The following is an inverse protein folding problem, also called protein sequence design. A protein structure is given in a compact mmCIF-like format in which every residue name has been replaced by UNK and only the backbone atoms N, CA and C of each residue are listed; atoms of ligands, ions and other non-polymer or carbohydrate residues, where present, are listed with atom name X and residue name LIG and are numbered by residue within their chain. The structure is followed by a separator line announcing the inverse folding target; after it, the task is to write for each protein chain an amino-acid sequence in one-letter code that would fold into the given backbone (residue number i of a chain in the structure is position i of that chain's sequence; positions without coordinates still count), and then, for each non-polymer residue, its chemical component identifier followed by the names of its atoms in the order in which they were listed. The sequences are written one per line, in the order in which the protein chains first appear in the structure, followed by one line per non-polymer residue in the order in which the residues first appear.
data_IF_374949647600
#
_entry.id   IF_374949647600
#
_cell.length_a   1.000
_cell.length_b   1.000
_cell.length_c   1.000
_cell.angle_alpha   90.00
_cell.angle_beta   90.00
_cell.angle_gamma   90.00
#
_symmetry.space_group_name_H-M   'P 1'
#
loop_
_entity.id
_entity.type
_entity.pdbx_description
1 polymer ?
#
# COMPACT_ATOMS: atom_id res chain seq x y z
N UNK A 1 -21.23 4.82 31.04
CA UNK A 1 -21.39 6.27 31.58
C UNK A 1 -22.87 6.52 31.33
N UNK A 2 -23.47 6.03 32.31
CA UNK A 2 -25.41 6.09 31.83
C UNK A 2 -25.76 7.20 32.23
N UNK A 3 -25.46 8.63 31.75
CA UNK A 3 -25.50 9.78 32.31
C UNK A 3 -27.03 10.04 31.93
N UNK A 4 -28.30 10.14 32.26
CA UNK A 4 -29.95 10.51 31.60
C UNK A 4 -29.47 11.99 31.77
N UNK A 5 -28.96 12.74 32.10
CA UNK A 5 -27.90 14.43 32.13
C UNK A 5 -28.30 14.09 30.72
N UNK A 6 -27.45 13.31 29.89
CA UNK A 6 -26.71 13.43 28.74
C UNK A 6 -28.01 13.18 27.77
N UNK A 7 -28.60 12.31 27.75
CA UNK A 7 -29.60 12.20 27.18
C UNK A 7 -31.36 12.82 27.13
N UNK A 8 -30.79 13.73 27.98
CA UNK A 8 -31.98 14.73 28.66
C UNK A 8 -31.71 15.92 27.71
N UNK A 9 -30.64 16.70 27.48
CA UNK A 9 -29.77 17.20 26.80
C UNK A 9 -30.60 17.45 24.80
N UNK A 10 -30.31 15.46 24.85
CA UNK A 10 -30.96 15.35 23.01
C UNK A 10 -32.16 15.48 22.72
N UNK A 11 -32.26 16.77 21.81
CA UNK A 11 -33.55 16.50 21.02
C UNK A 11 -33.71 16.45 19.90
N UNK A 12 -35.34 15.81 19.23
CA UNK A 12 -35.96 15.53 17.96
C UNK A 12 -35.26 13.95 17.81
N UNK A 13 -34.96 13.78 16.50
CA UNK A 13 -34.71 12.74 15.46
C UNK A 13 -33.36 11.85 16.33
N UNK A 14 -32.68 12.51 16.48
CA UNK A 14 -31.42 12.10 17.02
C UNK A 14 -31.86 11.49 18.63
N UNK A 15 -32.29 11.88 19.11
CA UNK A 15 -32.41 11.04 20.51
C UNK A 15 -33.19 9.80 20.29
N UNK A 16 -34.03 10.00 19.32
CA UNK A 16 -34.78 8.74 19.10
C UNK A 16 -34.09 7.79 18.68
N UNK A 17 -33.17 7.61 17.47
CA UNK A 17 -31.72 7.05 16.70
C UNK A 17 -30.81 6.67 18.12
N UNK A 18 -30.48 7.50 19.32
CA UNK A 18 -29.69 7.05 19.91
C UNK A 18 -30.27 6.17 20.99
N UNK A 19 -31.60 6.24 21.26
CA UNK A 19 -32.34 5.54 22.19
C UNK A 19 -32.14 4.06 21.40
N UNK A 20 -32.76 4.18 20.26
CA UNK A 20 -32.77 2.73 19.17
C UNK A 20 -31.16 2.14 19.40
N UNK A 21 -30.18 2.79 19.03
CA UNK A 21 -29.07 2.20 19.25
C UNK A 21 -28.20 1.60 20.50
N UNK A 22 -28.80 2.59 21.58
CA UNK A 22 -28.58 1.94 22.97
C UNK A 22 -29.47 0.83 23.71
N UNK A 23 -30.05 0.77 23.16
CA UNK A 23 -31.20 -0.29 23.17
C UNK A 23 -30.77 -1.57 22.18
N UNK A 24 -30.40 -1.45 21.24
CA UNK A 24 -28.97 -2.67 19.97
C UNK A 24 -28.37 -3.08 21.50
N UNK A 25 -26.72 -2.00 21.58
CA UNK A 25 -26.07 -2.22 21.95
C UNK A 25 -26.35 -2.97 23.75
N UNK A 26 -27.93 -2.55 24.27
CA UNK A 26 -27.99 -3.72 25.59
C UNK A 26 -28.18 -4.81 25.13
N UNK A 27 -28.61 -5.17 24.13
CA UNK A 27 -29.53 -6.59 23.74
C UNK A 27 -28.27 -7.28 23.27
N UNK A 28 -27.18 -6.27 22.68
CA UNK A 28 -26.08 -7.65 22.11
C UNK A 28 -25.26 -7.74 23.49
N UNK A 29 -24.97 -7.09 24.48
CA UNK A 29 -24.59 -7.24 25.55
C UNK A 29 -24.62 -8.59 26.48
N UNK A 30 -25.86 -8.82 26.00
CA UNK A 30 -26.07 -10.26 26.32
C UNK A 30 -25.20 -11.32 25.82
N UNK A 31 -24.64 -11.38 25.15
CA UNK A 31 -23.72 -12.52 24.32
C UNK A 31 -22.88 -12.39 24.30
N UNK A 32 -21.70 -10.83 24.98
CA UNK A 32 -20.75 -10.63 25.71
C UNK A 32 -20.05 -11.33 25.93
N UNK A 33 -20.56 -12.56 26.45
CA UNK A 33 -20.03 -13.80 27.23
C UNK A 33 -20.15 -15.28 27.04
N UNK A 34 -20.76 -15.21 25.67
CA UNK A 34 -21.39 -16.55 24.85
C UNK A 34 -20.24 -16.85 24.31
N UNK A 35 -20.68 -18.20 23.25
CA UNK A 35 -19.43 -18.40 22.51
C UNK A 35 -19.71 -17.62 21.30
N UNK A 36 -18.86 -17.74 20.64
CA UNK A 36 -17.70 -16.54 19.90
C UNK A 36 -18.99 -16.54 18.28
N UNK A 37 -19.51 -17.76 17.81
CA UNK A 37 -20.34 -17.63 16.57
C UNK A 37 -21.83 -16.83 17.13
N UNK A 38 -22.31 -17.74 18.11
CA UNK A 38 -23.50 -17.24 18.97
C UNK A 38 -23.58 -15.48 18.62
N UNK A 39 -22.37 -14.82 19.50
CA UNK A 39 -22.41 -13.91 19.63
C UNK A 39 -22.53 -12.75 18.04
N UNK A 40 -21.51 -12.98 17.33
CA UNK A 40 -21.13 -13.03 15.86
C UNK A 40 -22.68 -12.93 15.00
N UNK A 41 -23.12 -14.36 15.40
CA UNK A 41 -24.99 -14.53 14.60
C UNK A 41 -25.85 -13.31 15.09
N UNK A 42 -25.67 -13.03 16.67
CA UNK A 42 -26.80 -12.25 16.89
C UNK A 42 -26.32 -10.72 16.61
N UNK A 43 -25.34 -10.03 16.52
CA UNK A 43 -24.26 -8.79 15.23
C UNK A 43 -25.01 -8.73 14.29
N UNK A 44 -25.30 -9.92 13.74
CA UNK A 44 -25.46 -9.68 12.01
C UNK A 44 -26.97 -9.94 12.15
N UNK A 45 -27.48 -10.89 13.00
CA UNK A 45 -28.98 -10.94 12.97
C UNK A 45 -29.50 -9.18 13.50
N UNK A 46 -29.11 -8.78 14.31
CA UNK A 46 -29.84 -7.94 15.13
C UNK A 46 -29.36 -5.94 14.22
N UNK A 47 -28.40 -6.31 13.53
CA UNK A 47 -28.00 -5.11 12.93
C UNK A 47 -28.71 -5.50 10.83
N UNK A 48 -29.18 -6.38 11.01
CA UNK A 48 -29.55 -6.56 9.53
C UNK A 48 -28.28 -6.57 8.56
N UNK A 49 -27.30 -6.90 8.92
CA UNK A 49 -26.12 -6.53 8.06
C UNK A 49 -25.97 -7.30 6.47
N UNK A 50 -26.15 -8.78 6.96
CA UNK A 50 -25.82 -9.44 5.47
C UNK A 50 -26.95 -8.94 4.46
N UNK A 51 -27.98 -8.78 5.00
CA UNK A 51 -28.99 -8.30 4.14
C UNK A 51 -28.55 -6.60 3.87
N UNK A 52 -28.20 -5.74 4.65
CA UNK A 52 -27.67 -4.56 4.16
C UNK A 52 -26.43 -4.58 3.01
N UNK A 53 -25.61 -6.08 2.76
CA UNK A 53 -24.51 -6.67 1.77
C UNK A 53 -25.16 -6.57 1.07
N UNK A 54 -26.29 -7.48 1.01
CA UNK A 54 -27.10 -7.57 -0.71
C UNK A 54 -27.51 -7.05 -1.45
N UNK A 55 -27.78 -5.97 -0.30
CA UNK A 55 -28.29 -4.63 -0.96
C UNK A 55 -27.49 -3.72 -1.49
N UNK A 56 -26.26 -4.19 -1.21
CA UNK A 56 -25.10 -3.06 -1.59
C UNK A 56 -25.25 -3.04 -3.00
N UNK A 57 -24.79 -2.27 -3.83
CA UNK A 57 -24.59 -1.83 -5.46
C UNK A 57 -22.76 -1.88 -5.87
N UNK A 58 -21.80 -2.41 -4.35
CA UNK A 58 -20.94 -3.18 -4.82
C UNK A 58 -20.51 -3.78 -5.60
N UNK A 59 -19.65 -4.11 -6.47
CA UNK A 59 -19.14 -5.51 -7.43
C UNK A 59 -18.35 -6.26 -6.50
N UNK A 60 -18.16 -6.02 -5.03
CA UNK A 60 -17.92 -6.70 -4.16
C UNK A 60 -18.41 -7.74 -3.33
N UNK A 61 -20.15 -7.34 -3.30
CA UNK A 61 -21.11 -7.31 -2.36
C UNK A 61 -20.64 -9.24 -1.81
N UNK A 62 -20.91 -10.40 -2.75
CA UNK A 62 -20.65 -11.49 -2.50
C UNK A 62 -19.75 -11.74 -1.80
N UNK A 63 -18.46 -11.25 -2.14
CA UNK A 63 -17.33 -11.55 -1.81
C UNK A 63 -17.07 -11.04 -0.24
N UNK A 64 -17.63 -10.06 -0.07
CA UNK A 64 -17.56 -9.69 1.27
C UNK A 64 -18.85 -10.39 2.35
N UNK A 65 -20.35 -11.14 1.25
CA UNK A 65 -20.56 -11.93 2.39
C UNK A 65 -19.86 -13.44 2.68
N UNK A 66 -19.18 -13.58 1.18
CA UNK A 66 -18.51 -14.89 1.72
C UNK A 66 -17.48 -14.71 3.10
N UNK A 67 -16.86 -13.54 3.19
CA UNK A 67 -16.01 -13.48 4.35
C UNK A 67 -16.41 -13.45 5.11
N UNK A 68 -17.64 -12.73 5.64
CA UNK A 68 -18.36 -13.21 6.96
C UNK A 68 -19.21 -14.18 6.84
N UNK A 69 -19.17 -15.19 6.08
CA UNK A 69 -19.74 -16.60 6.38
C UNK A 69 -18.70 -17.03 6.94
N UNK A 70 -17.30 -16.78 6.10
CA UNK A 70 -16.25 -17.45 6.87
C UNK A 70 -15.76 -17.19 8.29
N UNK A 71 -16.13 -15.85 8.43
CA UNK A 71 -15.71 -15.40 9.98
C UNK A 71 -16.57 -16.00 10.96
N UNK A 72 -18.13 -16.33 10.47
CA UNK A 72 -18.49 -17.15 11.34
C UNK A 72 -18.19 -18.73 11.09
N UNK A 73 -18.01 -19.00 10.50
CA UNK A 73 -16.76 -20.60 10.51
C UNK A 73 -16.28 -20.86 11.44
N UNK A 74 -15.27 -19.72 11.31
CA UNK A 74 -14.26 -19.71 12.32
C UNK A 74 -14.21 -19.63 13.36
N UNK A 75 -14.96 -18.87 13.76
CA UNK A 75 -15.49 -18.56 15.31
C UNK A 75 -16.24 -19.92 15.79
N UNK A 76 -16.97 -20.94 15.01
CA UNK A 76 -17.75 -22.07 15.48
C UNK A 76 -16.56 -23.60 15.59
N UNK A 77 -15.11 -23.29 14.23
CA UNK A 77 -14.56 -24.16 15.12
C UNK A 77 -13.95 -23.64 16.17
N UNK A 78 -13.62 -22.44 16.70
CA UNK A 78 -12.60 -22.11 17.83
C UNK A 78 -13.92 -22.11 19.17
N UNK A 79 -14.93 -22.39 18.67
CA UNK A 79 -15.55 -22.11 19.66
C UNK A 79 -16.03 -24.07 20.17
N UNK A 80 -15.42 -24.93 19.10
CA UNK A 80 -15.23 -26.26 19.50
C UNK A 80 -13.94 -26.61 20.12
N UNK A 81 -13.14 -26.02 20.21
CA UNK A 81 -11.98 -26.40 20.64
C UNK A 81 -11.43 -25.54 21.55
N UNK A 82 -12.63 -23.91 22.03
CA UNK A 82 -11.93 -23.32 23.62
C UNK A 82 -13.23 -23.26 23.85
N UNK A 83 -13.93 -24.30 24.41
CA UNK A 83 -15.12 -24.14 24.89
C UNK A 83 -15.71 -23.28 26.18
N UNK A 84 -14.79 -22.29 26.40
CA UNK A 84 -14.72 -22.04 28.46
C UNK A 84 -14.56 -20.60 27.53
N UNK A 85 -13.90 -20.34 26.37
CA UNK A 85 -13.16 -19.20 25.96
C UNK A 85 -14.37 -18.35 25.74
N UNK A 86 -14.93 -18.42 25.19
CA UNK A 86 -16.10 -17.40 24.27
C UNK A 86 -15.78 -16.18 23.62
N UNK A 87 -16.82 -15.09 23.14
CA UNK A 87 -16.15 -14.04 22.70
C UNK A 87 -15.24 -13.15 23.14
N UNK A 88 -14.66 -13.09 24.31
CA UNK A 88 -13.49 -12.61 24.76
C UNK A 88 -11.90 -13.31 24.21
N UNK A 89 -12.33 -14.74 23.89
CA UNK A 89 -11.18 -15.75 24.26
C UNK A 89 -10.98 -15.30 22.52
N UNK A 90 -12.30 -15.33 21.92
CA UNK A 90 -12.18 -15.26 19.94
C UNK A 90 -11.11 -14.06 19.92
N UNK A 91 -11.54 -13.14 20.02
CA UNK A 91 -10.85 -11.66 19.89
C UNK A 91 -9.43 -11.57 20.44
N UNK A 92 -9.56 -12.10 21.50
CA UNK A 92 -7.84 -12.49 22.00
C UNK A 92 -6.99 -13.09 20.79
N UNK A 93 -7.78 -14.43 20.24
CA UNK A 93 -6.65 -15.17 18.91
C UNK A 93 -6.63 -14.49 18.24
N UNK A 94 -8.33 -14.10 17.29
CA UNK A 94 -7.89 -12.88 16.34
C UNK A 94 -6.86 -11.41 16.35
N UNK A 95 -6.56 -11.37 17.58
CA UNK A 95 -5.48 -10.26 18.00
C UNK A 95 -4.35 -10.68 17.72
N UNK A 96 -4.16 -12.10 18.05
CA UNK A 96 -2.74 -12.81 18.21
C UNK A 96 -2.34 -13.32 16.70
N UNK A 97 -3.60 -13.91 16.28
CA UNK A 97 -3.65 -14.31 14.69
C UNK A 97 -2.20 -13.21 14.09
N UNK A 98 -1.05 -13.40 13.69
CA UNK A 98 -0.32 -13.20 12.28
C UNK A 98 -0.52 -12.92 11.34
N UNK A 99 -0.54 -12.74 10.40
CA UNK A 99 -0.35 -12.96 8.91
C UNK A 99 0.60 -14.21 8.17
N UNK A 100 1.51 -14.77 9.10
CA UNK A 100 2.12 -16.06 9.12
C UNK A 100 1.85 -17.18 9.58
N UNK A 101 0.77 -17.07 10.35
CA UNK A 101 0.09 -18.53 10.96
C UNK A 101 -0.76 -19.28 9.85
N UNK A 102 -1.29 -18.65 8.66
CA UNK A 102 -2.14 -19.01 7.60
C UNK A 102 -1.48 -19.79 6.52
N UNK A 103 0.09 -19.61 6.77
CA UNK A 103 1.02 -20.20 5.25
C UNK A 103 1.12 -21.96 5.38
N UNK A 104 0.04 -22.33 5.04
CA UNK A 104 0.29 -23.68 4.97
C UNK A 104 1.07 -24.13 4.11
N UNK A 105 1.87 -25.45 4.34
CA UNK A 105 3.01 -25.98 3.93
C UNK A 105 2.34 -26.91 2.63
N UNK A 106 2.92 -26.54 1.21
CA UNK A 106 2.79 -27.42 -0.15
C UNK A 106 1.61 -26.80 -0.99
N UNK A 107 1.47 -25.11 -0.92
CA UNK A 107 0.63 -24.41 -2.28
C UNK A 107 1.48 -24.19 -2.69
N UNK A 108 2.22 -24.40 -3.92
CA UNK A 108 2.93 -23.41 -4.80
C UNK A 108 2.36 -21.67 -4.69
N UNK A 109 2.71 -21.33 -4.19
CA UNK A 109 2.18 -19.30 -3.79
C UNK A 109 3.53 -18.84 -3.86
N UNK A 110 3.38 -17.73 -4.11
CA UNK A 110 4.33 -16.57 -4.09
C UNK A 110 3.76 -15.95 -2.98
N UNK A 111 4.61 -15.23 -1.52
CA UNK A 111 4.46 -15.12 -0.74
C UNK A 111 4.83 -13.31 -0.85
N UNK A 112 3.82 -12.44 -0.21
CA UNK A 112 4.27 -11.32 -0.01
C UNK A 112 3.69 -10.85 1.18
N UNK A 113 4.89 -10.29 1.74
CA UNK A 113 4.65 -9.32 3.20
C UNK A 113 5.13 -8.50 3.14
N UNK A 114 5.46 -7.61 4.90
CA UNK A 114 6.35 -6.43 4.89
C UNK A 114 8.01 -6.90 5.94
N UNK A 115 8.75 -6.16 5.05
CA UNK A 115 9.78 -6.61 5.90
C UNK A 115 9.90 -7.01 7.37
N UNK A 116 8.95 -6.31 8.60
CA UNK A 116 8.63 -6.40 9.35
C UNK A 116 8.27 -7.86 9.71
N UNK A 117 7.46 -8.42 9.16
CA UNK A 117 6.89 -9.67 9.15
C UNK A 117 7.78 -10.70 8.80
N UNK A 118 8.49 -10.76 7.41
CA UNK A 118 9.39 -11.10 7.55
C UNK A 118 10.53 -11.98 8.77
N UNK A 119 10.53 -11.26 9.85
CA UNK A 119 11.62 -11.91 10.42
C UNK A 119 11.55 -13.40 11.19
N UNK A 120 12.29 -13.99 11.25
CA UNK A 120 12.63 -15.31 11.43
C UNK A 120 12.03 -16.41 10.26
N UNK A 121 11.67 -15.72 9.01
CA UNK A 121 11.19 -16.65 7.95
C UNK A 121 12.92 -16.63 7.03
N UNK A 122 12.91 -17.86 6.26
CA UNK A 122 13.75 -17.54 5.50
C UNK A 122 13.41 -18.52 4.03
N UNK A 123 13.84 -18.11 2.68
CA UNK A 123 13.23 -18.21 1.65
C UNK A 123 14.06 -18.49 0.61
N UNK A 124 14.46 -19.57 -0.60
CA UNK A 124 15.48 -19.76 -1.46
C UNK A 124 15.18 -18.77 -2.62
N UNK A 125 14.43 -18.01 -2.51
CA UNK A 125 14.63 -16.39 -3.37
C UNK A 125 13.70 -15.31 -2.77
N UNK A 126 14.23 -14.05 -2.75
CA UNK A 126 13.90 -13.21 -2.20
C UNK A 126 13.78 -11.79 -2.76
N UNK A 127 12.40 -11.04 -2.98
CA UNK A 127 12.65 -9.84 -3.94
C UNK A 127 12.12 -8.93 -2.71
N UNK A 128 13.30 -7.84 -2.72
CA UNK A 128 12.44 -6.73 -1.83
C UNK A 128 12.41 -5.30 -3.18
N UNK A 129 11.23 -5.14 -3.04
CA UNK A 129 10.96 -4.04 -4.06
C UNK A 129 10.79 -2.77 -3.01
N UNK A 130 10.66 -1.68 -3.79
CA UNK A 130 10.68 -0.43 -3.41
C UNK A 130 11.33 0.36 -2.65
N UNK A 131 12.79 -0.12 -2.89
CA UNK A 131 13.81 0.56 -2.78
C UNK A 131 14.46 1.78 -2.97
N UNK A 132 13.52 3.05 -2.48
CA UNK A 132 13.65 4.14 -2.77
C UNK A 132 13.83 4.80 -1.62
N UNK A 133 14.01 6.24 -1.91
CA UNK A 133 14.24 7.48 -0.50
C UNK A 133 12.36 7.77 -0.39
N UNK A 134 12.38 7.61 1.15
CA UNK A 134 10.46 8.17 1.80
C UNK A 134 10.10 6.72 2.02
N UNK A 135 10.55 5.84 1.10
CA UNK A 135 10.07 4.33 1.45
C UNK A 135 10.63 3.67 2.37
N UNK A 136 11.87 3.58 1.77
CA UNK A 136 13.08 2.56 2.49
C UNK A 136 14.51 3.14 2.17
N UNK A 137 14.96 3.93 2.98
CA UNK A 137 14.19 4.22 4.52
C UNK A 137 12.74 5.29 4.70
N UNK A 138 12.40 5.12 5.49
CA UNK A 138 10.87 5.79 5.39
C UNK A 138 11.27 7.30 5.67
N UNK A 139 9.96 7.97 5.06
CA UNK A 139 10.22 9.89 5.12
C UNK A 139 10.26 9.71 6.81
N UNK A 140 9.87 9.54 7.78
CA UNK A 140 9.30 9.61 9.14
C UNK A 140 10.54 9.41 9.47
N UNK A 141 11.51 8.58 9.55
CA UNK A 141 12.94 8.00 9.73
C UNK A 141 13.76 9.33 9.02
N UNK A 142 13.68 10.21 8.63
CA UNK A 142 14.41 11.35 8.16
C UNK A 142 13.98 12.60 8.88
N UNK A 143 13.61 12.59 9.57
CA UNK A 143 13.12 13.97 10.17
C UNK A 143 14.60 15.11 10.62
N UNK A 144 14.49 16.34 10.79
CA UNK A 144 15.61 17.26 11.48
C UNK A 144 16.24 17.28 12.85
N UNK A 145 15.58 16.70 14.09
CA UNK A 145 15.91 16.13 15.26
C UNK A 145 16.79 15.03 14.99
N UNK A 146 17.23 14.66 16.41
CA UNK A 146 18.58 13.56 16.74
C UNK A 146 17.54 12.21 16.76
N UNK A 147 16.56 12.10 16.21
CA UNK A 147 15.94 10.89 15.81
C UNK A 147 16.28 10.45 13.82
N UNK A 148 17.51 11.30 13.60
CA UNK A 148 17.49 11.08 12.14
C UNK A 148 18.95 10.03 11.71
N UNK A 149 19.25 9.76 12.88
CA UNK A 149 21.01 8.60 12.34
C UNK A 149 20.25 7.55 13.52
N UNK A 150 19.60 7.89 14.59
CA UNK A 150 18.74 6.33 15.10
C UNK A 150 17.74 6.24 14.15
N UNK A 151 16.82 6.73 13.42
CA UNK A 151 15.86 6.62 12.72
C UNK A 151 16.28 5.72 11.41
N UNK A 152 17.57 6.18 10.89
CA UNK A 152 18.24 5.42 9.57
C UNK A 152 18.59 4.14 9.97
N UNK A 153 19.50 4.43 10.66
CA UNK A 153 20.07 3.23 11.44
C UNK A 153 19.30 2.05 12.10
N UNK A 154 17.88 2.65 12.04
CA UNK A 154 16.37 1.23 12.48
C UNK A 154 16.42 1.13 11.01
N UNK A 155 16.11 1.58 9.94
CA UNK A 155 15.65 1.02 8.75
C UNK A 155 16.24 0.37 8.20
N UNK A 156 17.91 0.93 8.23
CA UNK A 156 19.47 0.36 7.64
C UNK A 156 18.84 -1.27 8.60
N UNK A 157 18.66 -1.84 9.88
CA UNK A 157 18.51 -2.66 10.43
C UNK A 157 17.51 -3.45 9.53
N UNK A 158 16.34 -2.79 9.59
CA UNK A 158 15.22 -3.61 8.69
C UNK A 158 15.21 -3.90 7.34
N UNK A 159 16.48 -3.18 6.84
CA UNK A 159 16.69 -3.48 5.12
C UNK A 159 17.91 -5.04 5.21
N UNK A 160 18.93 -4.87 6.22
CA UNK A 160 19.53 -6.04 7.04
C UNK A 160 18.12 -7.43 6.73
N UNK A 161 17.41 -7.17 7.83
CA UNK A 161 16.93 -8.01 8.06
C UNK A 161 16.15 -8.73 6.93
N UNK A 162 16.06 -8.24 6.32
CA UNK A 162 14.85 -8.61 5.08
C UNK A 162 16.18 -9.37 3.62
N UNK A 163 17.37 -8.52 3.58
CA UNK A 163 18.44 -9.00 2.68
C UNK A 163 18.90 -10.97 3.14
N UNK A 164 19.11 -10.74 4.71
CA UNK A 164 19.23 -11.79 5.22
C UNK A 164 17.93 -13.14 5.32
N UNK A 165 16.64 -12.81 4.53
CA UNK A 165 15.97 -13.61 4.52
C UNK A 165 16.07 -14.84 3.43
N UNK A 166 17.23 -13.77 2.45
CA UNK A 166 17.68 -14.97 1.28
C UNK A 166 18.62 -16.00 1.15
N UNK A 167 17.79 -17.11 0.95
CA UNK A 167 18.88 -18.03 0.71
C UNK A 167 19.96 -18.18 -0.10
N UNK A 168 19.46 -18.03 -1.42
CA UNK A 168 19.96 -18.26 -2.91
C UNK A 168 20.11 -17.26 -3.50
N UNK A 169 18.97 -16.40 -3.80
CA UNK A 169 18.61 -15.16 -4.31
C UNK A 169 18.27 -14.06 -4.06
N UNK A 170 18.78 -12.87 -3.78
CA UNK A 170 18.10 -11.44 -3.46
C UNK A 170 17.42 -10.80 -4.82
N UNK A 171 17.03 -10.44 -4.91
CA UNK A 171 16.72 -9.46 -6.14
C UNK A 171 16.27 -8.08 -5.51
N UNK A 172 16.93 -6.92 -5.48
CA UNK A 172 16.51 -5.54 -5.09
C UNK A 172 16.06 -4.79 -6.47
N UNK A 173 14.92 -3.92 -5.85
CA UNK A 173 14.27 -3.47 -7.31
C UNK A 173 13.57 -1.89 -6.71
N UNK A 174 13.95 -0.80 -7.71
CA UNK A 174 13.13 0.53 -6.93
C UNK A 174 12.55 1.16 -8.68
N UNK A 175 11.53 1.82 -8.56
CA UNK A 175 10.72 2.44 -9.23
C UNK A 175 11.38 4.01 -9.21
N UNK A 176 11.32 3.98 -11.17
CA UNK A 176 11.98 5.57 -10.95
C UNK A 176 10.48 6.71 -10.77
N UNK A 177 9.38 5.75 -11.60
CA UNK A 177 7.99 7.00 -11.09
C UNK A 177 7.29 5.84 -10.35
N UNK A 178 6.39 6.46 -9.33
CA UNK A 178 6.10 6.10 -8.54
C UNK A 178 3.99 6.43 -7.99
N UNK A 179 3.08 5.99 -8.38
CA UNK A 179 1.87 6.44 -8.41
C UNK A 179 1.62 6.10 -6.51
N UNK A 180 1.48 7.20 -5.31
CA UNK A 180 0.88 7.15 -4.03
C UNK A 180 -0.05 7.92 -3.92
N UNK A 181 -1.12 7.43 -3.40
CA UNK A 181 -2.45 7.94 -3.00
C UNK A 181 -3.24 9.09 -4.11
N UNK A 182 -2.67 8.63 -5.43
CA UNK A 182 -3.35 9.45 -6.42
C UNK A 182 -2.43 10.20 -7.05
N UNK A 183 -1.43 10.19 -6.73
CA UNK A 183 -0.27 11.52 -6.87
C UNK A 183 0.74 10.72 -7.70
N UNK A 184 1.55 11.28 -8.74
CA UNK A 184 2.27 10.34 -9.52
C UNK A 184 3.97 11.23 -9.42
N UNK A 185 4.72 10.60 -8.53
CA UNK A 185 5.57 11.15 -8.12
C UNK A 185 6.91 10.57 -8.68
N UNK A 186 7.96 11.31 -9.23
CA UNK A 186 9.36 10.60 -9.16
C UNK A 186 10.09 10.39 -7.71
N UNK A 187 11.13 9.18 -8.13
CA UNK A 187 11.43 8.34 -6.64
C UNK A 187 12.67 8.56 -7.23
N UNK A 188 13.61 8.73 -5.61
CA UNK A 188 15.27 9.04 -5.58
C UNK A 188 15.18 7.32 -5.58
N UNK A 189 16.68 6.25 -5.99
CA UNK A 189 16.73 5.40 -5.46
C UNK A 189 17.00 5.37 -3.62
N UNK A 190 16.39 4.26 -2.78
CA UNK A 190 16.95 4.25 -1.47
C UNK A 190 18.64 4.27 -1.56
N UNK A 191 19.12 5.21 -0.84
CA UNK A 191 20.16 5.32 -0.21
C UNK A 191 21.29 4.19 0.13
N UNK A 192 20.78 3.08 0.75
CA UNK A 192 21.14 1.64 1.35
C UNK A 192 21.70 0.97 -0.14
N UNK A 193 21.18 1.22 -1.48
CA UNK A 193 21.74 0.70 -2.37
C UNK A 193 23.14 0.84 -3.07
N UNK A 194 23.53 2.28 -2.95
CA UNK A 194 24.58 2.40 -2.51
C UNK A 194 26.20 2.24 -1.89
N UNK A 195 25.44 1.42 -0.74
CA UNK A 195 26.11 1.04 0.55
C UNK A 195 26.55 0.31 -0.28
N UNK A 196 25.42 -1.16 -0.37
CA UNK A 196 25.93 -2.44 -0.81
C UNK A 196 27.35 -2.10 -2.12
N UNK A 197 28.36 -3.31 -2.07
CA UNK A 197 29.55 -3.29 -2.07
C UNK A 197 29.23 -3.78 -3.80
N UNK A 198 29.97 -2.96 -5.11
CA UNK A 198 29.43 -2.74 -6.86
C UNK A 198 29.94 -4.86 -6.95
N UNK A 199 30.48 -5.14 -6.35
CA UNK A 199 31.40 -6.62 -6.79
C UNK A 199 30.16 -7.65 -6.74
N UNK A 200 29.23 -7.69 -5.85
CA UNK A 200 28.20 -8.23 -5.15
C UNK A 200 27.05 -7.90 -6.13
N UNK A 201 27.42 -6.86 -7.14
CA UNK A 201 25.84 -6.80 -8.11
C UNK A 201 26.28 -7.74 -9.14
N UNK A 202 25.43 -8.76 -9.76
CA UNK A 202 25.48 -8.76 -10.71
C UNK A 202 24.71 -8.04 -12.01
N UNK A 203 23.50 -7.83 -11.79
CA UNK A 203 22.89 -7.13 -13.00
C UNK A 203 22.54 -5.67 -12.60
N UNK A 204 22.68 -5.10 -12.62
CA UNK A 204 22.17 -2.91 -12.70
C UNK A 204 21.61 -2.73 -13.74
N UNK A 205 20.08 -2.23 -14.09
CA UNK A 205 19.52 -1.93 -15.28
C UNK A 205 19.95 -0.81 -15.42
N UNK A 206 20.66 0.17 -14.28
CA UNK A 206 21.10 1.44 -14.55
C UNK A 206 22.29 1.77 -15.09
N UNK A 207 22.28 1.17 -16.62
CA UNK A 207 22.83 1.68 -17.79
C UNK A 207 21.95 2.58 -18.61
N UNK A 208 21.97 3.69 -19.08
CA UNK A 208 21.42 4.43 -20.04
C UNK A 208 21.12 4.41 -20.87
N UNK A 209 22.02 3.07 -21.62
CA UNK A 209 22.20 2.40 -22.51
C UNK A 209 20.99 1.33 -23.22
N UNK A 210 20.75 0.72 -21.50
CA UNK A 210 19.45 -0.44 -21.96
C UNK A 210 18.27 0.25 -21.87
N UNK A 211 18.09 1.43 -21.65
CA UNK A 211 16.60 1.83 -21.70
C UNK A 211 16.29 2.50 -23.20
N UNK A 212 16.77 2.67 -23.85
CA UNK A 212 16.30 3.01 -25.17
C UNK A 212 15.55 1.67 -25.93
N UNK A 213 15.86 0.68 -25.46
CA UNK A 213 15.51 -0.91 -26.32
C UNK A 213 14.00 -1.50 -25.87
N UNK A 214 13.23 -0.90 -24.99
CA UNK A 214 12.08 -1.23 -23.73
C UNK A 214 11.02 -0.70 -24.57
N UNK A 215 11.06 0.70 -24.84
CA UNK A 215 10.02 1.56 -24.67
C UNK A 215 9.62 1.37 -25.88
N UNK A 216 10.19 1.53 -27.24
CA UNK A 216 10.14 1.50 -28.61
C UNK A 216 9.83 2.99 -29.10
N UNK A 217 9.57 3.22 -30.45
CA UNK A 217 9.64 4.61 -30.92
C UNK A 217 8.09 5.46 -30.30
N UNK A 218 8.39 6.70 -30.24
CA UNK A 218 7.28 7.07 -29.63
C UNK A 218 6.25 8.11 -30.72
N UNK A 219 5.10 7.60 -29.79
CA UNK A 219 3.55 7.50 -30.64
C UNK A 219 3.01 8.48 -29.69
N UNK A 220 2.59 9.11 -30.30
CA UNK A 220 2.03 10.76 -30.01
C UNK A 220 0.35 10.63 -30.00
N UNK A 221 -0.52 10.99 -28.80
CA UNK A 221 -1.57 11.25 -28.61
C UNK A 221 -1.80 12.28 -28.48
N UNK A 222 -2.80 12.63 -28.90
CA UNK A 222 -3.63 14.13 -28.38
C UNK A 222 -2.78 15.39 -28.35
N UNK A 223 -3.00 16.15 -27.31
CA UNK A 223 -2.19 17.39 -27.52
C UNK A 223 -0.45 17.24 -27.29
N UNK A 224 -0.21 16.02 -27.40
CA UNK A 224 1.68 15.98 -27.24
C UNK A 224 1.58 15.56 -28.81
N UNK A 225 1.23 15.40 -29.42
CA UNK A 225 1.54 15.77 -31.08
C UNK A 225 2.25 16.86 -31.86
N UNK A 226 2.40 18.39 -30.91
CA UNK A 226 2.71 19.14 -30.71
C UNK A 226 4.00 19.05 -30.31
N UNK A 227 4.85 17.89 -29.07
CA UNK A 227 6.19 17.86 -28.82
C UNK A 227 6.58 16.83 -29.98
N UNK A 228 8.24 17.87 -30.41
CA UNK A 228 9.22 17.29 -31.37
C UNK A 228 10.09 17.53 -31.08
N UNK A 229 10.92 16.45 -31.10
CA UNK A 229 12.92 16.77 -30.40
C UNK A 229 13.61 18.05 -31.16
N UNK A 230 13.80 18.53 -30.51
CA UNK A 230 14.11 20.42 -30.35
C UNK A 230 13.09 21.21 -30.35
N UNK A 231 11.92 20.86 -29.82
CA UNK A 231 10.74 21.56 -29.74
C UNK A 231 11.60 22.45 -28.33
N UNK A 232 11.37 23.80 -28.39
CA UNK A 232 11.35 24.61 -27.11
C UNK A 232 9.97 24.67 -25.92
N UNK A 233 10.27 24.32 -24.82
CA UNK A 233 9.30 24.44 -23.85
C UNK A 233 8.88 24.48 -22.55
N UNK A 234 7.92 24.82 -21.71
CA UNK A 234 8.22 25.60 -20.66
C UNK A 234 7.10 24.41 -19.69
N UNK A 235 8.00 24.15 -18.32
CA UNK A 235 7.34 23.25 -17.21
C UNK A 235 7.36 24.64 -16.24
N UNK A 236 6.11 24.72 -15.67
CA UNK A 236 5.66 25.52 -14.26
C UNK A 236 7.03 25.39 -13.44
N UNK A 237 7.64 24.01 -12.74
CA UNK A 237 8.38 24.18 -11.95
C UNK A 237 9.42 24.30 -12.69
N UNK A 238 10.15 23.97 -13.72
CA UNK A 238 12.05 23.93 -14.34
C UNK A 238 12.01 24.88 -15.08
N UNK A 239 10.80 26.00 -15.67
CA UNK A 239 11.22 26.79 -16.53
C UNK A 239 11.42 26.56 -17.94
N UNK A 240 11.90 27.04 -18.48
CA UNK A 240 12.52 26.94 -20.24
C UNK A 240 13.63 25.88 -20.43
N UNK A 241 12.97 24.98 -21.30
CA UNK A 241 13.99 23.56 -21.74
C UNK A 241 13.83 22.93 -23.51
N UNK A 242 14.75 22.55 -23.73
CA UNK A 242 14.77 22.02 -24.92
C UNK A 242 14.79 20.19 -24.78
N UNK A 243 14.08 20.04 -25.74
CA UNK A 243 13.71 18.47 -25.68
C UNK A 243 14.63 18.13 -26.88
N UNK A 244 15.06 16.86 -26.10
CA UNK A 244 16.32 16.09 -26.20
C UNK A 244 16.08 14.63 -27.20
N UNK A 245 15.39 14.33 -26.43
CA UNK A 245 14.13 12.79 -26.92
C UNK A 245 13.14 12.85 -26.44
N UNK A 246 12.36 11.33 -27.41
CA UNK A 246 10.63 11.52 -27.50
C UNK A 246 10.86 9.76 -27.56
N UNK A 247 10.13 9.23 -26.35
CA UNK A 247 10.34 7.62 -26.47
C UNK A 247 8.98 7.17 -26.09
N UNK A 248 8.21 6.08 -26.22
CA UNK A 248 7.21 5.40 -25.68
C UNK A 248 5.83 5.41 -25.94
N UNK A 249 5.02 4.94 -25.77
CA UNK A 249 3.54 5.50 -26.60
C UNK A 249 2.94 5.24 -25.11
N UNK A 250 1.26 6.15 -25.06
CA UNK A 250 -0.09 6.29 -24.31
C UNK A 250 0.80 6.55 -23.03
N UNK A 251 0.55 6.22 -21.72
CA UNK A 251 0.88 6.21 -20.61
C UNK A 251 2.40 6.56 -20.24
N UNK A 252 2.96 5.42 -20.78
CA UNK A 252 4.24 5.63 -20.50
C UNK A 252 5.15 6.35 -21.52
N UNK A 253 4.55 7.30 -22.49
CA UNK A 253 5.72 8.39 -23.32
C UNK A 253 6.11 9.12 -22.51
N UNK A 254 7.33 9.12 -22.77
CA UNK A 254 8.64 10.17 -22.04
C UNK A 254 9.08 11.17 -23.05
N UNK A 255 9.38 12.27 -22.30
CA UNK A 255 10.04 13.46 -23.24
C UNK A 255 11.23 13.84 -22.12
N UNK A 256 12.49 14.08 -22.59
CA UNK A 256 13.89 14.06 -21.97
C UNK A 256 13.48 15.60 -22.81
N UNK A 257 13.76 16.20 -21.49
CA UNK A 257 13.85 17.89 -21.82
C UNK A 257 15.33 18.37 -20.97
N UNK A 258 16.01 19.10 -21.76
CA UNK A 258 17.07 20.17 -21.33
C UNK A 258 16.75 21.24 -20.53
N UNK A 259 16.30 21.46 -19.40
CA UNK A 259 16.02 22.78 -18.62
C UNK A 259 17.36 23.25 -18.09
N UNK A 260 16.96 25.02 -18.41
CA UNK A 260 18.37 26.29 -18.82
C UNK A 260 18.66 25.75 -17.26
N UNK A 261 17.86 25.74 -15.85
CA UNK A 261 17.71 26.19 -14.55
C UNK A 261 18.77 24.68 -14.01
N UNK A 262 18.15 23.51 -14.48
CA UNK A 262 18.19 22.57 -13.54
C UNK A 262 18.74 21.00 -14.21
N UNK A 263 19.20 21.45 -15.47
CA UNK A 263 19.52 20.58 -16.36
C UNK A 263 18.83 19.20 -17.18
N UNK A 264 19.35 18.07 -17.63
CA UNK A 264 18.39 17.29 -17.95
C UNK A 264 17.58 17.06 -17.36
N UNK A 265 15.78 16.49 -17.59
CA UNK A 265 14.94 15.68 -17.03
C UNK A 265 14.28 14.98 -18.08
N UNK A 266 13.84 13.91 -17.15
CA UNK A 266 13.30 12.61 -18.03
C UNK A 266 11.86 12.91 -17.38
N UNK A 267 10.74 13.16 -18.16
CA UNK A 267 9.40 13.68 -17.75
C UNK A 267 8.15 12.43 -18.48
N UNK A 268 6.99 11.89 -17.69
CA UNK A 268 6.22 11.23 -18.38
C UNK A 268 5.58 12.39 -19.45
N UNK A 269 4.82 12.22 -20.58
CA UNK A 269 4.49 13.43 -21.25
C UNK A 269 3.16 13.47 -20.55
N UNK A 270 2.35 12.91 -20.25
CA UNK A 270 1.04 12.95 -19.77
C UNK A 270 0.98 13.67 -18.27
N UNK A 271 1.68 13.81 -17.56
CA UNK A 271 2.42 14.43 -16.84
C UNK A 271 2.95 15.62 -16.70
N UNK A 272 3.62 15.82 -17.21
CA UNK A 272 4.49 17.03 -17.54
C UNK A 272 4.48 18.04 -17.74
N UNK A 273 2.71 18.68 -18.70
CA UNK A 273 2.27 19.38 -18.63
C UNK A 273 2.87 20.49 -19.13
N UNK A 274 4.05 20.50 -20.06
CA UNK A 274 4.86 20.69 -21.10
C UNK A 274 3.89 22.02 -21.78
N UNK A 275 3.81 23.27 -21.91
CA UNK A 275 3.78 24.39 -22.81
C UNK A 275 4.78 24.48 -24.07
N UNK A 276 4.77 24.01 -25.24
CA UNK A 276 5.42 24.20 -25.97
C UNK A 276 5.37 25.64 -26.92
N UNK A 277 6.66 26.30 -26.69
CA UNK A 277 6.58 27.68 -26.74
C UNK A 277 7.32 28.12 -28.34
N UNK A 278 6.40 28.35 -28.87
CA UNK A 278 6.91 28.46 -30.79
C UNK A 278 7.56 29.65 -30.78
N UNK A 279 8.83 29.62 -31.48
CA UNK A 279 9.67 31.27 -31.61
C UNK A 279 8.89 32.52 -32.19
#
# INVERSE_FOLDING_TARGET
VRSEEARSEIRGRAKKSLAAFAGLMERLADFASRPAAEAIGAVLEETDYIDWLRSSTDNDAESREENVEELVVHAEAFDRENADAGLPGFLQEVALVSDIDGMEEGEAKVTLMTLHASKGLEFPVVFIAGLEEELLPHALSMGEDEGSEAGIEEERRLMYVGMTRAEDRLILTHAQTRMHFGETSWREPSRFLAEIPKEFIEHSVDSPDGEEDVLGEFEAAGEASALGVGSRVEHDHFGYGVVEALQGAGINARVTVRFTSVGTKILLVQYAKLRVVNP
#
